data_IF_829834859757
#
_entry.id   IF_829834859757
#
_cell.length_a   1.000
_cell.length_b   1.000
_cell.length_c   1.000
_cell.angle_alpha   90.00
_cell.angle_beta   90.00
_cell.angle_gamma   90.00
#
_symmetry.space_group_name_H-M   'P 1'
#
loop_
_entity.id
_entity.type
_entity.pdbx_description
1 polymer ?
#
# COMPACT_ATOMS: atom_id res chain seq x y z
N UNK A 1 -8.75 3.50 16.54
CA UNK A 1 -7.34 3.85 15.81
C UNK A 1 -7.75 5.08 16.09
N UNK A 2 -6.91 6.54 16.24
CA UNK A 2 -7.36 7.28 16.61
C UNK A 2 -6.92 8.08 15.31
N UNK A 3 -6.82 9.56 14.86
CA UNK A 3 -6.36 9.87 13.63
C UNK A 3 -5.06 9.74 13.42
N UNK A 4 -5.16 8.70 12.49
CA UNK A 4 -3.90 8.05 11.85
C UNK A 4 -4.35 7.68 10.59
N UNK A 5 -3.34 8.24 9.66
CA UNK A 5 -3.69 8.00 8.35
C UNK A 5 -2.97 7.31 7.88
N UNK A 6 -3.25 5.91 7.29
CA UNK A 6 -2.72 4.98 7.04
C UNK A 6 -2.42 4.96 5.80
N UNK A 7 -1.80 5.04 4.36
CA UNK A 7 -1.71 4.93 3.33
C UNK A 7 -0.91 3.93 2.52
N UNK A 8 -1.02 3.35 1.09
CA UNK A 8 -0.05 2.65 0.61
C UNK A 8 -0.33 2.49 -0.76
N UNK A 9 0.40 1.34 -1.10
CA UNK A 9 0.69 1.36 -2.39
C UNK A 9 0.88 -0.48 -3.01
N UNK A 10 0.62 -0.95 -3.92
CA UNK A 10 1.32 -2.06 -3.92
C UNK A 10 1.33 -2.35 -6.28
N UNK A 11 1.61 -3.52 -5.99
CA UNK A 11 2.63 -3.85 -7.19
C UNK A 11 2.50 -5.22 -7.66
N UNK A 12 2.21 -5.60 -8.56
CA UNK A 12 2.63 -7.34 -9.23
C UNK A 12 3.60 -7.75 -8.98
N UNK A 13 3.67 -9.15 -8.85
CA UNK A 13 4.78 -9.78 -8.75
C UNK A 13 5.73 -9.91 -10.34
N UNK A 14 5.00 -9.25 -11.33
CA UNK A 14 6.21 -9.25 -12.43
C UNK A 14 6.85 -8.21 -12.40
N UNK A 15 8.48 -8.10 -12.53
CA UNK A 15 8.90 -7.19 -12.81
C UNK A 15 9.07 -6.06 -13.96
N UNK A 16 8.33 -6.82 -14.90
CA UNK A 16 8.22 -6.60 -16.07
C UNK A 16 6.68 -5.26 -16.05
N UNK A 17 5.93 -5.60 -14.84
CA UNK A 17 4.84 -5.14 -14.87
C UNK A 17 5.18 -3.63 -14.28
N UNK A 18 4.59 -2.83 -15.40
CA UNK A 18 4.50 -1.12 -15.03
C UNK A 18 4.13 -1.12 -13.93
N UNK A 19 3.30 -1.41 -12.97
CA UNK A 19 3.34 -1.00 -11.66
C UNK A 19 4.45 -1.22 -10.96
N UNK A 20 5.20 -2.39 -11.20
CA UNK A 20 6.31 -2.52 -10.96
C UNK A 20 7.62 -2.23 -11.24
N UNK A 21 7.50 -1.62 -12.43
CA UNK A 21 8.79 -0.90 -12.83
C UNK A 21 8.56 0.54 -11.97
N UNK A 22 7.64 1.20 -11.90
CA UNK A 22 7.58 2.51 -11.34
C UNK A 22 6.76 2.55 -9.98
N UNK A 23 7.24 1.30 -8.96
CA UNK A 23 6.25 1.24 -7.63
C UNK A 23 7.37 2.44 -6.89
N UNK A 24 8.44 3.05 -7.42
CA UNK A 24 9.64 3.50 -6.76
C UNK A 24 8.64 5.25 -6.86
N UNK A 25 8.58 5.69 -8.07
CA UNK A 25 7.69 6.76 -8.30
C UNK A 25 6.43 6.91 -7.57
N UNK A 26 5.85 5.77 -7.60
CA UNK A 26 5.00 5.83 -6.48
C UNK A 26 4.70 6.01 -4.82
N UNK A 27 6.13 5.38 -4.48
CA UNK A 27 6.41 5.72 -3.18
C UNK A 27 7.40 6.94 -2.78
N UNK A 28 7.43 7.50 -4.02
CA UNK A 28 8.18 9.06 -3.77
C UNK A 28 7.18 10.00 -4.21
N UNK A 29 5.94 9.95 -4.56
CA UNK A 29 4.97 10.67 -4.66
C UNK A 29 4.16 10.65 -3.04
N UNK A 30 4.00 9.45 -2.72
CA UNK A 30 2.69 9.27 -1.38
C UNK A 30 3.44 9.85 -0.59
N UNK A 31 4.94 9.76 -0.26
CA UNK A 31 5.23 10.11 0.80
C UNK A 31 5.81 11.38 0.78
N UNK A 32 7.00 12.18 -0.38
CA UNK A 32 7.50 12.96 -0.17
C UNK A 32 6.45 14.66 -1.07
N UNK A 33 5.56 13.91 -1.84
CA UNK A 33 5.04 14.73 -2.64
C UNK A 33 3.92 15.23 -2.04
N UNK A 34 2.90 14.04 -1.93
CA UNK A 34 1.36 14.39 -1.29
C UNK A 34 1.66 14.58 0.41
N UNK A 35 2.29 13.55 0.92
CA UNK A 35 1.97 13.50 2.43
C UNK A 35 2.58 14.25 3.13
N UNK A 36 4.57 14.97 2.84
CA UNK A 36 4.69 15.08 3.22
C UNK A 36 5.01 16.62 2.73
N UNK A 37 4.80 17.25 1.30
CA UNK A 37 5.10 18.26 0.68
C UNK A 37 3.64 18.82 0.82
N UNK A 38 2.45 18.12 0.63
CA UNK A 38 1.49 18.76 0.32
C UNK A 38 0.70 18.78 1.38
N UNK A 39 0.05 17.88 2.43
CA UNK A 39 -0.19 17.90 3.35
C UNK A 39 0.59 18.10 4.86
N UNK A 40 1.83 17.89 4.80
CA UNK A 40 2.09 18.13 6.41
C UNK A 40 2.78 17.11 7.31
N UNK A 41 2.12 15.81 6.62
CA UNK A 41 2.49 14.75 7.22
C UNK A 41 4.20 14.49 7.50
N UNK A 42 4.60 14.75 8.95
CA UNK A 42 6.08 14.28 8.87
C UNK A 42 6.60 14.07 9.72
N UNK A 43 5.98 12.68 10.44
CA UNK A 43 6.30 12.17 11.61
C UNK A 43 5.60 10.64 11.46
N UNK A 44 6.31 10.03 12.06
CA UNK A 44 5.75 8.60 12.31
C UNK A 44 5.14 8.20 13.24
N UNK A 45 4.30 6.97 13.45
CA UNK A 45 3.81 7.14 14.86
C UNK A 45 5.02 6.17 15.53
N UNK A 46 4.58 6.64 16.80
CA UNK A 46 5.31 5.88 18.41
C UNK A 46 5.69 4.44 17.54
N UNK A 47 6.79 3.93 17.34
CA UNK A 47 6.89 2.05 17.52
C UNK A 47 6.63 1.65 15.92
N UNK A 48 6.62 2.88 14.61
CA UNK A 48 6.35 2.31 13.53
C UNK A 48 7.19 3.38 12.75
N UNK A 49 7.71 3.13 11.33
CA UNK A 49 8.24 3.49 10.23
C UNK A 49 7.58 4.22 9.71
N UNK A 50 7.71 5.46 8.95
CA UNK A 50 6.93 6.51 8.32
C UNK A 50 6.54 5.33 6.90
N UNK A 51 7.36 4.50 6.28
CA UNK A 51 7.20 4.14 4.95
C UNK A 51 7.94 3.29 5.19
N UNK A 52 7.57 1.83 5.18
CA UNK A 52 8.17 0.11 4.67
C UNK A 52 7.15 -0.50 4.25
N UNK A 53 7.73 -1.78 3.80
CA UNK A 53 6.63 -2.83 3.80
C UNK A 53 5.40 -3.42 4.69
N UNK A 54 4.01 -3.64 4.31
CA UNK A 54 3.52 -4.11 5.04
C UNK A 54 3.54 -4.97 6.56
N UNK A 55 4.75 -5.47 6.49
CA UNK A 55 4.87 -6.56 7.19
C UNK A 55 5.46 -5.72 8.36
N UNK A 56 6.28 -4.67 8.28
CA UNK A 56 6.92 -4.15 9.36
C UNK A 56 5.95 -2.78 9.45
N UNK A 57 4.84 -2.64 8.93
CA UNK A 57 3.62 -1.62 9.76
C UNK A 57 2.74 -2.66 10.51
N UNK A 58 2.27 -1.52 11.27
CA UNK A 58 1.31 -1.87 12.50
C UNK A 58 -0.12 -2.44 11.84
N UNK A 59 -0.72 -2.93 12.54
CA UNK A 59 -1.86 -3.99 12.30
C UNK A 59 -3.15 -2.60 12.14
N UNK A 60 -4.05 -2.41 11.26
CA UNK A 60 -5.00 -1.30 10.80
C UNK A 60 -6.37 -2.30 10.35
N UNK A 61 -6.69 -1.14 10.58
CA UNK A 61 -8.57 -1.75 10.05
C UNK A 61 -8.40 -1.29 8.71
N UNK A 62 -7.91 -0.24 8.05
CA UNK A 62 -7.79 0.27 6.38
C UNK A 62 -6.95 1.23 6.30
N UNK A 63 -6.38 0.81 5.49
CA UNK A 63 -5.44 1.93 4.62
C UNK A 63 -5.70 2.00 3.22
N UNK A 64 -5.98 3.94 2.83
CA UNK A 64 -6.02 4.45 1.89
C UNK A 64 -5.27 3.83 0.62
N UNK A 65 -5.19 4.40 -0.56
CA UNK A 65 -4.09 3.94 -1.15
C UNK A 65 -3.96 4.75 -2.47
N UNK A 66 -2.79 4.65 -3.53
CA UNK A 66 -2.60 5.56 -4.37
C UNK A 66 -1.78 4.25 -5.65
N UNK A 67 -2.16 4.22 -7.05
CA UNK A 67 -1.70 3.82 -7.72
C UNK A 67 -0.91 4.92 -8.96
N UNK A 68 -0.12 4.45 -9.64
CA UNK A 68 0.25 5.21 -11.02
C UNK A 68 -0.68 4.46 -12.06
N UNK A 69 -0.65 5.60 -13.01
CA UNK A 69 -1.83 5.80 -14.33
C UNK A 69 -0.25 5.72 -15.20
N UNK A 70 0.43 4.89 -15.69
CA UNK A 70 1.22 4.91 -17.21
C UNK A 70 1.26 4.90 -18.62
N UNK A 71 1.30 5.89 -19.50
CA UNK A 71 1.28 5.77 -20.42
C UNK A 71 2.92 5.72 -20.97
N UNK A 72 2.75 4.71 -21.72
CA UNK A 72 4.65 5.14 -22.26
C UNK A 72 4.34 4.67 -23.98
N UNK A 73 5.54 5.29 -24.59
CA UNK A 73 5.72 5.18 -26.41
C UNK A 73 6.43 4.36 -26.27
N UNK A 74 6.52 3.90 -26.94
CA UNK A 74 7.39 2.93 -27.31
C UNK A 74 8.29 2.92 -29.07
N UNK A 75 8.98 3.29 -29.20
CA UNK A 75 10.07 3.39 -30.88
C UNK A 75 10.47 2.39 -30.86
N UNK A 76 10.36 1.55 -32.08
CA UNK A 76 10.89 0.72 -32.72
C UNK A 76 11.86 0.54 -33.93
N UNK A 77 12.70 0.47 -33.86
CA UNK A 77 13.67 0.93 -34.81
C UNK A 77 14.50 -0.41 -35.48
N UNK A 78 14.43 -0.57 -37.40
CA UNK A 78 14.74 -1.63 -37.71
C UNK A 78 16.40 -1.20 -38.62
N UNK A 79 17.27 -2.04 -38.22
CA UNK A 79 18.24 -1.89 -39.24
C UNK A 79 18.45 -2.66 -40.52
N UNK A 80 19.14 -2.46 -41.63
CA UNK A 80 18.47 -3.55 -42.79
C UNK A 80 19.38 -4.31 -42.67
N UNK A 81 20.46 -4.89 -41.86
CA UNK A 81 21.25 -5.90 -41.51
C UNK A 81 20.96 -6.86 -40.85
N UNK A 82 20.45 -6.37 -39.66
CA UNK A 82 19.92 -6.90 -38.48
C UNK A 82 18.36 -7.58 -38.62
N UNK A 83 18.27 -8.86 -38.85
CA UNK A 83 17.07 -9.67 -38.65
C UNK A 83 16.16 -9.43 -37.52
N UNK A 84 15.73 -8.64 -36.58
CA UNK A 84 15.24 -7.91 -35.45
C UNK A 84 14.94 -6.13 -35.53
N UNK A 85 13.86 -5.95 -34.96
CA UNK A 85 13.15 -4.91 -34.29
C UNK A 85 14.41 -4.60 -32.77
N UNK A 86 14.47 -3.24 -32.96
CA UNK A 86 15.38 -2.62 -31.23
C UNK A 86 14.13 -2.04 -31.04
N UNK A 87 13.65 -2.41 -30.03
CA UNK A 87 12.54 -2.04 -28.89
C UNK A 87 12.92 -0.99 -28.36
N UNK A 88 12.48 0.67 -27.54
CA UNK A 88 13.23 1.46 -26.81
C UNK A 88 12.03 2.53 -26.32
N UNK A 89 11.58 2.46 -25.11
CA UNK A 89 10.71 2.97 -24.03
C UNK A 89 11.46 4.55 -25.03
N UNK A 90 10.23 5.56 -25.31
CA UNK A 90 10.55 7.41 -25.86
C UNK A 90 10.51 7.88 -25.33
N UNK A 91 8.93 7.60 -24.28
CA UNK A 91 8.77 8.19 -23.32
C UNK A 91 7.87 7.79 -22.51
N UNK A 92 7.86 8.30 -20.94
CA UNK A 92 6.83 7.66 -20.00
C UNK A 92 5.87 8.83 -19.55
N UNK A 93 5.14 8.91 -19.39
CA UNK A 93 3.56 9.84 -18.65
C UNK A 93 3.33 8.98 -17.76
N UNK A 94 3.93 9.83 -16.30
CA UNK A 94 3.22 8.84 -14.96
C UNK A 94 2.00 10.13 -14.30
N UNK A 95 1.09 9.91 -14.01
CA UNK A 95 0.19 10.25 -13.82
C UNK A 95 -0.07 9.49 -12.06
N UNK A 96 -1.08 9.90 -10.89
CA UNK A 96 -0.88 9.53 -9.58
C UNK A 96 -2.39 9.77 -9.38
N UNK A 97 -3.21 8.72 -9.40
CA UNK A 97 -4.58 8.74 -8.83
C UNK A 97 -4.81 7.56 -7.15
N UNK A 98 -6.27 7.92 -6.75
CA UNK A 98 -6.32 7.02 -5.80
C UNK A 98 -6.60 5.08 -6.80
N UNK A 99 -6.08 4.33 -5.88
CA UNK A 99 -6.39 2.93 -6.53
C UNK A 99 -7.49 2.35 -6.26
N UNK A 100 -8.17 1.89 -7.71
CA UNK A 100 -9.13 1.33 -7.84
C UNK A 100 -8.95 -0.27 -7.55
N UNK A 101 -10.35 -0.32 -6.17
CA UNK A 101 -10.45 -1.58 -5.74
C UNK A 101 -11.51 -2.48 -6.35
N UNK A 102 -11.09 -3.96 -6.01
CA UNK A 102 -12.33 -4.85 -6.81
C UNK A 102 -13.79 -4.22 -6.25
N UNK A 103 -14.79 -4.90 -6.88
CA UNK A 103 -15.95 -4.28 -6.31
C UNK A 103 -16.18 -3.02 -6.61
N UNK A 104 -15.80 -2.26 -7.24
CA UNK A 104 -15.88 -0.68 -7.08
C UNK A 104 -15.55 -0.17 -5.24
N UNK A 105 -14.65 -0.62 -4.56
CA UNK A 105 -14.26 -0.02 -3.29
C UNK A 105 -12.87 0.61 -3.88
N UNK A 106 -13.13 1.55 -4.18
CA UNK A 106 -11.74 2.80 -5.05
C UNK A 106 -11.22 3.20 -3.19
N UNK A 107 -10.07 3.57 -3.73
CA UNK A 107 -9.27 3.95 -2.59
C UNK A 107 -9.22 3.14 -1.18
N UNK A 108 -9.48 2.21 -1.68
CA UNK A 108 -9.43 1.09 -0.28
C UNK A 108 -7.80 0.13 -1.12
N UNK A 109 -6.88 -0.37 0.44
CA UNK A 109 -5.55 -1.23 -0.14
C UNK A 109 -6.07 -2.54 -0.12
N UNK A 110 -7.23 -3.17 0.73
CA UNK A 110 -7.60 -4.41 0.89
C UNK A 110 -8.20 -4.54 -0.50
N UNK A 111 -8.96 -3.56 -0.98
CA UNK A 111 -9.75 -4.21 -1.97
C UNK A 111 -9.15 -3.98 -3.28
N UNK A 112 -8.16 -3.10 -3.19
CA UNK A 112 -6.77 -3.28 -4.33
C UNK A 112 -6.24 -4.05 -4.21
N UNK A 113 -5.59 -4.73 -3.38
CA UNK A 113 -4.73 -5.83 -2.83
C UNK A 113 -5.67 -7.47 -3.85
N UNK A 114 -7.14 -7.39 -3.64
CA UNK A 114 -7.91 -8.15 -3.78
C UNK A 114 -8.35 -8.05 -5.55
N UNK A 115 -8.03 -6.71 -5.71
CA UNK A 115 -8.44 -6.65 -7.59
C UNK A 115 -6.65 -7.01 -8.46
N UNK A 116 -5.66 -7.09 -7.30
CA UNK A 116 -4.34 -7.82 -7.95
C UNK A 116 -4.23 -9.21 -8.19
N UNK A 117 -4.99 -9.75 -6.79
CA UNK A 117 -5.37 -11.39 -7.17
C UNK A 117 -6.15 -11.37 -7.84
N UNK A 118 -7.44 -10.94 -8.34
CA UNK A 118 -8.13 -11.36 -9.21
C UNK A 118 -7.52 -11.00 -11.00
N UNK A 119 -7.17 -10.48 -10.80
CA UNK A 119 -5.71 -9.94 -11.85
C UNK A 119 -4.91 -10.95 -12.22
N UNK A 120 -4.21 -12.02 -11.55
CA UNK A 120 -3.32 -12.97 -11.45
C UNK A 120 -1.90 -12.36 -10.94
N UNK A 121 -1.93 -10.93 -10.56
CA UNK A 121 -0.42 -10.37 -10.56
C UNK A 121 -0.32 -10.55 -9.17
N UNK A 122 -0.81 -10.89 -8.40
CA UNK A 122 -0.44 -11.49 -7.12
C UNK A 122 -0.77 -12.66 -6.28
N UNK A 123 -0.17 -13.28 -5.71
CA UNK A 123 -0.84 -14.62 -4.97
C UNK A 123 -1.54 -14.96 -4.08
N UNK A 124 -2.74 -15.91 -3.86
CA UNK A 124 -3.63 -15.65 -2.96
C UNK A 124 -2.65 -16.38 -1.37
N UNK A 125 -1.77 -16.88 -1.72
CA UNK A 125 -1.21 -16.78 -0.22
C UNK A 125 -0.19 -15.46 0.58
N UNK A 126 -0.08 -14.37 -0.75
CA UNK A 126 0.89 -13.36 -0.37
C UNK A 126 -0.78 -12.36 -0.20
N UNK A 127 -1.85 -12.45 -0.52
CA UNK A 127 -2.99 -12.02 -0.02
C UNK A 127 -3.56 -12.24 1.96
N UNK A 128 -2.82 -13.36 1.97
CA UNK A 128 -3.17 -14.22 3.19
C UNK A 128 -2.19 -13.70 4.02
N UNK A 129 -0.96 -13.39 3.52
CA UNK A 129 0.06 -12.46 4.68
C UNK A 129 -0.99 -11.22 4.83
N UNK A 130 -1.15 -10.05 3.39
CA UNK A 130 -1.44 -9.23 3.98
C UNK A 130 -2.86 -8.91 4.57
N UNK A 131 -3.47 -9.73 4.50
CA UNK A 131 -4.58 -9.78 5.16
C UNK A 131 -4.69 -9.87 7.21
N UNK A 132 -3.08 -10.08 7.47
CA UNK A 132 -2.95 -10.23 8.73
C UNK A 132 -2.09 -8.76 9.26
N UNK A 133 -2.04 -7.66 8.70
CA UNK A 133 -1.82 -6.41 8.75
C UNK A 133 -3.08 -5.64 8.54
N UNK A 134 -3.63 -5.96 7.36
CA UNK A 134 -4.89 -5.02 7.09
C UNK A 134 -6.42 -6.10 7.66
N UNK A 135 -7.00 -6.04 8.48
CA UNK A 135 -7.74 -6.60 9.29
C UNK A 135 -9.35 -5.89 8.67
N UNK A 136 -9.59 -5.10 8.13
CA UNK A 136 -10.83 -4.54 8.04
C UNK A 136 -11.28 -3.50 9.15
N UNK A 137 -12.66 -3.07 8.78
CA UNK A 137 -13.05 -2.14 9.43
C UNK A 137 -13.65 -2.75 11.00
N UNK A 138 -13.52 -2.44 11.88
CA UNK A 138 -13.54 -2.49 13.40
C UNK A 138 -12.95 -4.07 13.84
N UNK A 139 -12.12 -4.64 13.20
CA UNK A 139 -11.64 -5.63 13.54
C UNK A 139 -9.92 -5.43 14.32
N UNK A 140 -9.70 -4.29 13.83
CA UNK A 140 -8.16 -4.26 15.00
C UNK A 140 -8.37 -4.98 16.69
N UNK A 141 -9.62 -4.63 17.14
CA UNK A 141 -9.48 -4.51 18.44
C UNK A 141 -9.35 -6.04 18.91
N UNK A 142 -10.13 -6.77 17.90
CA UNK A 142 -10.50 -8.19 17.84
C UNK A 142 -9.23 -9.02 17.53
N UNK A 143 -8.27 -8.60 16.74
CA UNK A 143 -7.22 -8.83 16.21
C UNK A 143 -6.22 -9.12 17.44
N UNK A 144 -6.46 -8.18 18.08
CA UNK A 144 -4.87 -7.67 19.23
C UNK A 144 -5.54 -8.56 20.10
N UNK A 145 -6.81 -8.40 20.75
CA UNK A 145 -7.61 -9.51 21.56
C UNK A 145 -6.87 -10.91 21.82
N UNK A 146 -7.27 -11.07 20.42
CA UNK A 146 -6.94 -12.46 19.71
C UNK A 146 -5.36 -12.83 19.93
N UNK A 147 -4.90 -12.00 19.10
CA UNK A 147 -2.80 -12.00 19.45
C UNK A 147 -2.39 -12.06 21.00
N UNK A 148 -3.13 -11.55 21.97
CA UNK A 148 -2.88 -11.13 23.11
C UNK A 148 -3.13 -12.96 23.76
N UNK A 149 -4.04 -12.80 23.37
CA UNK A 149 -4.65 -14.32 23.93
C UNK A 149 -3.89 -15.28 23.31
N UNK A 150 -4.20 -15.42 22.47
CA UNK A 150 -2.29 -16.58 21.78
C UNK A 150 -1.38 -17.00 22.46
N UNK A 151 -0.69 -15.01 22.87
CA UNK A 151 0.49 -15.81 23.79
C UNK A 151 0.48 -15.78 25.09
N UNK A 152 -1.15 -15.89 25.52
CA UNK A 152 -1.25 -16.21 27.13
C UNK A 152 -1.45 -14.91 27.82
N UNK A 153 -1.27 -14.25 26.76
CA UNK A 153 -1.58 -12.88 27.73
C UNK A 153 -3.04 -12.29 28.00
N UNK A 154 -3.82 -11.73 29.01
CA UNK A 154 -4.79 -11.24 29.15
C UNK A 154 -4.37 -9.59 29.30
N UNK A 155 -5.65 -8.85 28.24
CA UNK A 155 -5.48 -7.46 28.69
C UNK A 155 -5.64 -7.21 30.13
N UNK A 156 -5.08 -6.11 30.51
CA UNK A 156 -4.75 -6.00 31.92
C UNK A 156 -5.62 -4.76 32.03
N UNK A 157 -5.53 -4.20 33.44
CA UNK A 157 -6.01 -2.99 33.53
C UNK A 157 -6.11 -1.65 32.58
N UNK A 158 -7.51 -1.49 32.03
CA UNK A 158 -8.01 -0.35 31.21
C UNK A 158 -7.86 0.89 31.80
N UNK A 159 -7.04 1.67 31.77
CA UNK A 159 -7.12 2.95 32.11
C UNK A 159 -7.88 3.80 31.87
N UNK A 160 -8.98 4.53 32.70
CA UNK A 160 -10.14 5.38 32.30
C UNK A 160 -9.77 6.49 31.74
N UNK A 161 -9.42 6.78 30.22
CA UNK A 161 -9.06 8.20 29.81
C UNK A 161 -9.98 9.53 30.77
N UNK A 162 -11.00 9.05 31.10
CA UNK A 162 -11.45 10.16 31.59
C UNK A 162 -10.86 10.69 32.79
N UNK A 163 -9.66 10.22 33.71
CA UNK A 163 -9.50 9.89 34.71
C UNK A 163 -8.71 10.63 34.32
N UNK A 164 -7.60 10.95 33.33
CA UNK A 164 -6.42 11.47 32.96
C UNK A 164 -6.90 12.66 32.71
N UNK A 165 -6.03 13.82 33.78
CA UNK A 165 -6.02 15.16 33.91
C UNK A 165 -5.37 15.33 32.74
N UNK A 166 -6.31 16.40 31.65
CA UNK A 166 -5.21 17.31 30.39
C UNK A 166 -4.11 17.77 31.29
N UNK A 167 -3.21 17.37 31.22
CA UNK A 167 -1.91 18.67 31.27
C UNK A 167 -1.51 19.54 29.86
#
# INVERSE_FOLDING_TARGET
>A
EGPIHCHGFAWGNDDMDVLARYKANNLFYVSMYDHMYQRGYVRNIAGAPMCGCVEKMPIVSRSDCTQTNVSEQYKFTKTADSAGFNGEIEYATLEFQACQGANNNNNDLAAYYQRLVNEDRITTSQQEVFKKYIVGNNECQNTINAFLTSKGYTTGFQADESKWTYV
#
